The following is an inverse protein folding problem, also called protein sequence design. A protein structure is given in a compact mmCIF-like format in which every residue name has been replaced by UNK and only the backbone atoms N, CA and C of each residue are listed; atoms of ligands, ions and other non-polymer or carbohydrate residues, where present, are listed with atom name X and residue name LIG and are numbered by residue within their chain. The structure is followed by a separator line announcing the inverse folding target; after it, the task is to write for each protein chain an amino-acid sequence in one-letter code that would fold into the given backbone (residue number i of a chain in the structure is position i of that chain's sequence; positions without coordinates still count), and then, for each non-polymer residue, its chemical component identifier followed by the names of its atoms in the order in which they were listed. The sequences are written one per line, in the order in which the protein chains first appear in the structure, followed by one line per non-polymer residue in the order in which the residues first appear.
data_IF_696814286970
#
_entry.id   IF_696814286970
#
_cell.length_a   1.000
_cell.length_b   1.000
_cell.length_c   1.000
_cell.angle_alpha   90.00
_cell.angle_beta   90.00
_cell.angle_gamma   90.00
#
_symmetry.space_group_name_H-M   'P 1'
#
loop_
_entity.id
_entity.type
_entity.pdbx_description
1 polymer ?
#
# COMPACT_ATOMS: atom_id res chain seq x y z
N UNK A 1 -26.16 23.05 2.13
CA UNK A 1 -26.88 21.30 2.36
C UNK A 1 -26.75 21.07 3.56
N UNK A 2 -27.33 21.41 4.12
CA UNK A 2 -28.05 20.93 5.87
C UNK A 2 -27.68 19.52 6.04
N UNK A 3 -27.01 18.83 6.69
CA UNK A 3 -26.84 17.46 7.14
C UNK A 3 -27.69 17.15 8.12
N UNK A 4 -28.94 16.53 8.01
CA UNK A 4 -30.00 16.40 8.89
C UNK A 4 -29.51 14.83 9.17
N UNK A 5 -28.83 14.88 10.92
CA UNK A 5 -28.68 13.58 11.18
C UNK A 5 -29.87 12.81 11.55
N UNK A 6 -29.98 11.27 10.92
CA UNK A 6 -30.83 10.72 11.27
C UNK A 6 -30.85 9.00 11.98
N UNK A 7 -29.60 9.31 13.01
CA UNK A 7 -29.15 8.39 13.72
C UNK A 7 -30.06 7.80 14.83
N UNK A 8 -31.00 8.68 15.29
CA UNK A 8 -31.71 8.65 16.16
C UNK A 8 -33.37 7.77 15.62
N UNK A 9 -33.32 8.37 14.70
CA UNK A 9 -34.64 7.34 14.10
C UNK A 9 -34.64 6.16 13.29
N UNK A 10 -32.91 5.97 13.05
CA UNK A 10 -32.67 4.52 12.75
C UNK A 10 -32.28 3.87 14.00
N UNK A 11 -32.45 4.24 15.09
CA UNK A 11 -31.98 3.35 16.44
C UNK A 11 -33.61 3.25 16.54
N UNK A 12 -34.57 4.03 16.79
CA UNK A 12 -35.82 3.51 16.30
C UNK A 12 -36.17 2.56 16.10
N UNK A 13 -36.07 2.13 14.83
CA UNK A 13 -36.42 1.21 13.70
C UNK A 13 -35.69 -0.20 14.12
N UNK A 14 -34.35 -0.24 14.24
CA UNK A 14 -33.97 -1.17 15.06
C UNK A 14 -33.88 -1.72 16.07
N UNK A 15 -34.57 -0.96 17.59
CA UNK A 15 -35.08 -1.30 18.92
C UNK A 15 -36.43 -1.15 18.27
N UNK A 16 -37.47 -1.53 17.22
CA UNK A 16 -38.55 -2.04 17.05
C UNK A 16 -38.85 -3.24 17.58
N UNK A 17 -40.24 -3.33 18.33
CA UNK A 17 -40.02 -4.42 18.85
C UNK A 17 -40.38 -5.53 17.77
N UNK A 18 -39.72 -6.70 17.56
CA UNK A 18 -39.79 -7.86 17.06
C UNK A 18 -40.82 -8.59 16.54
N UNK A 19 -42.03 -8.40 16.54
CA UNK A 19 -43.04 -8.97 16.69
C UNK A 19 -43.10 -10.33 16.57
N UNK A 20 -43.41 -10.82 17.77
CA UNK A 20 -43.27 -12.52 17.65
C UNK A 20 -44.71 -13.93 17.14
N UNK A 21 -45.04 -12.51 15.78
CA UNK A 21 -46.40 -13.34 15.47
C UNK A 21 -46.14 -14.05 14.55
N UNK A 22 -44.55 -15.18 14.20
CA UNK A 22 -45.15 -16.29 13.04
C UNK A 22 -44.26 -17.24 13.68
N UNK A 23 -44.08 -17.46 14.42
CA UNK A 23 -43.49 -19.03 14.66
C UNK A 23 -44.77 -20.20 14.40
N UNK A 24 -44.14 -20.36 12.95
CA UNK A 24 -45.20 -21.35 12.60
C UNK A 24 -43.82 -21.90 12.43
N UNK A 25 -44.18 -23.78 12.95
CA UNK A 25 -43.37 -24.74 13.27
C UNK A 25 -42.75 -24.86 11.75
N UNK A 26 -41.56 -24.42 11.39
CA UNK A 26 -40.32 -25.21 10.25
C UNK A 26 -39.94 -26.16 10.92
N UNK A 27 -40.31 -27.49 11.25
CA UNK A 27 -39.99 -28.57 11.19
C UNK A 27 -38.93 -29.10 9.98
N UNK A 28 -37.09 -29.25 10.41
CA UNK A 28 -36.74 -29.54 9.25
C UNK A 28 -35.80 -28.55 7.78
N UNK A 29 -35.68 -27.61 8.04
CA UNK A 29 -34.20 -27.28 7.61
C UNK A 29 -33.19 -27.04 8.21
N UNK A 30 -32.19 -28.06 7.30
CA UNK A 30 -31.09 -28.61 7.43
C UNK A 30 -30.46 -27.00 7.86
N UNK A 31 -29.44 -26.83 8.91
CA UNK A 31 -28.65 -26.10 9.30
C UNK A 31 -27.64 -26.01 7.92
N UNK A 32 -27.96 -24.97 6.64
CA UNK A 32 -27.13 -24.55 6.55
C UNK A 32 -26.27 -23.80 6.96
N UNK A 33 -25.15 -23.59 7.64
CA UNK A 33 -24.70 -22.74 8.83
C UNK A 33 -24.15 -21.72 7.25
N UNK A 34 -24.71 -20.28 7.90
CA UNK A 34 -25.00 -18.92 6.83
C UNK A 34 -23.59 -18.75 7.80
N UNK A 35 -22.50 -18.92 6.74
CA UNK A 35 -21.21 -18.56 6.23
C UNK A 35 -21.23 -17.20 6.91
N UNK A 36 -20.57 -16.26 8.26
CA UNK A 36 -20.75 -15.18 8.29
C UNK A 36 -19.55 -14.89 7.37
N UNK A 37 -20.17 -13.61 6.66
CA UNK A 37 -18.95 -12.86 5.92
C UNK A 37 -17.84 -12.80 6.63
N UNK A 38 -17.02 -13.71 5.93
CA UNK A 38 -15.32 -13.28 6.03
C UNK A 38 -15.04 -12.02 6.34
N UNK A 39 -15.12 -11.31 7.86
CA UNK A 39 -14.68 -10.16 8.35
C UNK A 39 -13.49 -10.34 8.71
N UNK A 40 -12.09 -10.78 8.11
CA UNK A 40 -10.97 -10.85 9.05
C UNK A 40 -10.29 -9.55 9.12
N UNK A 41 -10.09 -8.94 10.50
CA UNK A 41 -9.73 -7.80 11.56
C UNK A 41 -7.97 -7.67 11.03
N UNK A 42 -7.73 -9.33 10.95
CA UNK A 42 -6.38 -9.26 10.51
C UNK A 42 -5.41 -8.14 9.15
N UNK A 43 -6.67 -8.88 8.06
CA UNK A 43 -6.04 -8.37 7.02
C UNK A 43 -6.52 -6.70 7.08
N UNK A 44 -7.47 -5.57 7.59
CA UNK A 44 -7.10 -4.67 7.70
C UNK A 44 -6.33 -3.98 8.63
N UNK A 45 -5.84 -4.79 10.30
CA UNK A 45 -5.00 -4.07 11.22
C UNK A 45 -3.50 -4.35 10.63
N UNK A 46 -3.35 -5.45 9.47
CA UNK A 46 -1.72 -5.55 8.79
C UNK A 46 -1.79 -4.60 7.76
N UNK A 47 -2.97 -3.89 6.60
CA UNK A 47 -2.87 -2.82 6.05
C UNK A 47 -2.87 -1.38 6.56
N UNK A 48 -3.62 -1.49 7.85
CA UNK A 48 -3.19 -0.06 8.60
C UNK A 48 -1.90 0.05 9.30
N UNK A 49 -0.88 -0.75 9.58
CA UNK A 49 0.20 -0.62 9.90
C UNK A 49 1.25 -0.32 8.30
N UNK A 50 1.22 -1.02 7.81
CA UNK A 50 1.81 -0.38 6.34
C UNK A 50 1.60 0.93 6.09
N UNK A 51 0.01 1.30 6.43
CA UNK A 51 -0.08 2.50 5.87
C UNK A 51 0.16 3.55 6.81
N UNK A 52 0.59 3.43 8.43
CA UNK A 52 1.27 4.13 9.42
C UNK A 52 2.85 4.37 8.95
N UNK A 53 3.32 3.27 8.61
CA UNK A 53 4.48 3.17 8.27
C UNK A 53 5.19 4.22 6.73
N UNK A 54 4.06 4.33 5.74
CA UNK A 54 4.51 4.25 4.43
C UNK A 54 3.92 6.12 4.73
N UNK A 55 3.37 6.53 5.37
CA UNK A 55 2.88 8.07 5.75
C UNK A 55 3.62 8.86 6.83
N UNK A 56 4.13 7.70 7.77
CA UNK A 56 5.33 8.11 8.63
C UNK A 56 6.30 8.38 7.45
N UNK A 57 7.07 7.62 6.60
CA UNK A 57 7.96 7.44 5.95
C UNK A 57 7.68 9.43 5.05
N UNK A 58 7.10 9.45 4.52
CA UNK A 58 6.58 9.98 3.39
C UNK A 58 6.96 11.60 4.42
N UNK A 59 6.01 12.20 5.37
CA UNK A 59 5.96 12.97 6.34
C UNK A 59 7.53 13.51 6.79
N UNK A 60 8.17 12.14 7.03
CA UNK A 60 9.60 12.82 7.52
C UNK A 60 10.51 12.89 6.45
N UNK A 61 10.18 12.34 4.82
CA UNK A 61 10.95 12.53 4.20
C UNK A 61 11.04 14.14 3.48
N UNK A 62 9.62 14.29 3.86
CA UNK A 62 9.50 15.67 3.01
C UNK A 62 9.61 17.08 4.14
N UNK A 63 10.20 16.72 5.52
CA UNK A 63 9.93 17.38 6.55
C UNK A 63 12.05 17.67 5.94
N UNK A 64 12.85 16.58 6.27
CA UNK A 64 14.41 16.66 6.09
C UNK A 64 14.48 16.78 4.68
N UNK A 65 13.61 16.82 3.16
CA UNK A 65 13.96 17.40 2.28
C UNK A 65 14.95 18.16 1.92
N UNK A 66 14.75 19.81 2.39
CA UNK A 66 15.73 20.54 3.05
C UNK A 66 16.91 20.84 3.47
N UNK A 67 17.19 20.45 4.51
CA UNK A 67 18.67 19.89 5.58
C UNK A 67 19.41 18.51 4.58
N UNK A 68 18.54 17.27 4.37
CA UNK A 68 19.37 16.23 3.71
C UNK A 68 19.28 16.81 1.94
N UNK A 69 19.33 17.81 1.49
CA UNK A 69 19.95 18.42 0.13
C UNK A 69 20.85 19.46 0.52
N UNK A 70 20.77 19.95 1.40
CA UNK A 70 21.78 21.46 1.93
C UNK A 70 23.00 21.01 1.61
N UNK A 71 24.12 21.88 1.41
CA UNK A 71 25.35 21.30 1.12
C UNK A 71 26.39 21.94 2.26
N UNK A 72 25.92 22.56 3.60
CA UNK A 72 25.95 23.36 4.66
C UNK A 72 26.30 22.32 5.58
N UNK A 73 28.18 21.92 5.85
CA UNK A 73 27.80 21.34 7.15
C UNK A 73 27.72 22.55 8.00
N UNK A 74 27.70 21.12 9.44
CA UNK A 74 27.39 21.85 10.85
C UNK A 74 28.14 22.14 10.85
N UNK A 75 28.35 23.61 11.88
CA UNK A 75 29.26 23.65 12.98
C UNK A 75 30.20 22.76 13.59
N UNK A 76 31.39 22.71 14.01
CA UNK A 76 32.12 21.97 14.34
C UNK A 76 31.77 21.88 15.63
N UNK A 77 30.85 22.41 16.81
CA UNK A 77 30.42 22.48 18.06
C UNK A 77 29.30 21.50 17.86
N UNK A 78 28.45 21.64 16.71
CA UNK A 78 27.12 20.41 16.58
C UNK A 78 27.66 19.16 16.22
N UNK A 79 29.11 18.47 15.95
CA UNK A 79 29.37 17.56 15.61
C UNK A 79 29.32 16.42 16.78
N UNK A 80 28.91 17.00 18.21
CA UNK A 80 28.98 15.89 19.45
C UNK A 80 27.77 16.03 20.46
N UNK A 81 26.61 15.12 19.54
CA UNK A 81 25.60 14.76 20.38
C UNK A 81 24.63 13.76 20.16
N UNK A 82 25.57 12.39 20.21
CA UNK A 82 24.58 11.60 19.69
C UNK A 82 23.53 11.49 21.05
N UNK A 83 22.42 11.16 20.86
CA UNK A 83 21.17 10.55 21.83
C UNK A 83 21.09 9.24 21.90
N UNK A 84 21.72 8.92 23.36
CA UNK A 84 22.17 7.78 23.70
C UNK A 84 20.92 6.88 24.05
N UNK A 85 19.64 6.95 23.96
CA UNK A 85 18.22 6.22 23.62
C UNK A 85 17.41 6.43 22.94
N UNK A 86 17.95 5.70 22.20
CA UNK A 86 16.45 5.16 20.86
C UNK A 86 16.00 4.13 21.65
N UNK A 87 14.84 4.77 21.83
CA UNK A 87 13.89 4.40 22.37
C UNK A 87 12.87 3.53 21.41
N UNK A 88 12.79 2.04 20.99
CA UNK A 88 12.11 1.38 19.67
C UNK A 88 11.06 1.59 18.89
N UNK A 89 10.55 2.63 19.47
CA UNK A 89 9.53 3.03 18.85
C UNK A 89 8.94 4.64 17.69
N UNK A 90 10.82 5.18 17.93
CA UNK A 90 10.60 6.04 16.93
C UNK A 90 11.94 6.85 16.60
N UNK A 91 11.99 5.79 14.85
CA UNK A 91 13.56 5.37 14.31
C UNK A 91 13.50 7.55 13.48
N UNK A 92 12.71 8.39 13.63
CA UNK A 92 13.02 9.12 12.99
C UNK A 92 13.11 10.65 14.07
N UNK A 93 12.95 10.31 15.61
CA UNK A 93 13.01 11.44 16.27
C UNK A 93 14.74 12.43 16.66
N UNK A 94 15.35 11.88 16.30
CA UNK A 94 16.64 12.40 16.12
C UNK A 94 17.01 12.94 15.45
N UNK A 95 16.30 13.87 13.98
CA UNK A 95 16.36 14.41 12.95
C UNK A 95 14.94 15.01 12.80
N UNK A 96 14.07 15.57 13.88
CA UNK A 96 13.25 16.20 13.82
C UNK A 96 13.32 17.37 14.09
N UNK A 97 13.37 18.63 13.20
CA UNK A 97 13.55 19.94 13.42
C UNK A 97 15.42 20.09 12.96
N UNK A 98 15.88 19.37 12.31
CA UNK A 98 17.18 19.62 12.33
C UNK A 98 17.71 20.22 10.78
N UNK A 99 18.53 21.61 10.96
CA UNK A 99 18.68 22.49 10.28
C UNK A 99 19.69 21.84 9.40
N UNK A 100 20.52 21.23 10.13
CA UNK A 100 22.20 21.01 9.45
C UNK A 100 22.12 18.96 9.55
N UNK A 101 22.46 18.33 8.39
CA UNK A 101 22.67 16.64 8.23
C UNK A 101 24.29 16.75 8.11
N UNK A 102 24.69 15.79 8.91
CA UNK A 102 26.08 14.94 8.01
C UNK A 102 26.02 14.21 6.96
N UNK A 103 26.66 14.01 6.36
CA UNK A 103 27.22 12.92 5.45
C UNK A 103 26.83 11.65 6.11
N UNK A 104 26.82 11.48 7.27
CA UNK A 104 26.83 9.77 7.83
C UNK A 104 25.54 9.86 8.14
N UNK A 105 24.56 10.98 8.80
CA UNK A 105 22.99 10.99 9.17
C UNK A 105 22.16 11.16 7.79
N UNK A 106 22.87 11.44 6.63
CA UNK A 106 22.38 11.07 5.09
C UNK A 106 22.15 9.82 4.96
N UNK A 107 23.36 9.03 5.16
CA UNK A 107 23.46 7.83 4.59
C UNK A 107 22.89 6.97 5.54
N UNK A 108 22.45 7.24 6.83
CA UNK A 108 21.21 6.66 7.74
C UNK A 108 20.21 6.72 7.38
N UNK A 109 19.32 7.44 6.91
CA UNK A 109 18.35 8.07 6.62
C UNK A 109 18.07 7.33 5.21
N UNK A 110 19.15 6.98 4.38
CA UNK A 110 19.15 6.28 3.32
C UNK A 110 18.99 4.76 3.39
N UNK A 111 19.29 4.61 4.39
CA UNK A 111 19.31 3.16 4.83
C UNK A 111 18.65 2.64 5.69
N UNK A 112 17.47 3.29 6.29
CA UNK A 112 16.61 3.51 6.94
C UNK A 112 15.23 3.38 6.45
N UNK A 113 14.89 4.23 5.64
CA UNK A 113 14.29 4.26 4.66
C UNK A 113 14.23 3.44 4.09
N UNK A 114 15.35 3.20 3.27
CA UNK A 114 15.06 1.50 1.84
C UNK A 114 14.77 0.54 3.04
N UNK A 115 15.00 0.13 4.03
CA UNK A 115 14.61 -0.80 5.13
C UNK A 115 12.79 -0.91 5.39
N UNK A 116 12.56 0.47 5.50
CA UNK A 116 10.99 0.25 5.69
C UNK A 116 10.59 -0.13 4.71
N UNK A 117 11.19 0.89 3.32
CA UNK A 117 10.26 0.46 2.12
C UNK A 117 10.70 -0.80 1.77
N UNK A 118 11.09 -2.37 1.85
CA UNK A 118 11.68 -3.12 1.68
C UNK A 118 10.43 -4.18 2.54
N UNK A 119 10.29 -3.21 3.74
CA UNK A 119 9.69 -4.15 4.86
C UNK A 119 7.93 -4.29 4.22
N UNK A 120 7.89 -3.22 3.95
CA UNK A 120 6.18 -2.46 3.51
C UNK A 120 6.10 -3.14 1.93
N UNK A 121 7.31 -3.43 1.43
CA UNK A 121 6.77 -4.12 0.11
C UNK A 121 6.27 -5.64 0.33
N UNK A 122 7.28 -6.10 1.37
CA UNK A 122 7.50 -7.42 2.06
C UNK A 122 5.90 -7.69 2.06
N UNK A 123 5.61 -6.83 3.23
CA UNK A 123 4.18 -7.00 3.92
C UNK A 123 2.71 -7.27 2.96
N UNK A 124 3.32 -5.88 1.83
CA UNK A 124 2.08 -5.86 0.90
C UNK A 124 1.70 -7.39 0.16
N UNK A 125 2.93 -7.67 -0.25
CA UNK A 125 3.12 -8.67 -1.18
C UNK A 125 2.57 -10.22 -0.24
N UNK A 126 2.61 -10.24 0.87
CA UNK A 126 1.42 -11.29 1.95
C UNK A 126 0.18 -10.90 1.72
N UNK A 127 0.31 -9.71 1.85
CA UNK A 127 -1.52 -9.35 2.16
C UNK A 127 -1.73 -9.81 0.54
N UNK A 128 -1.26 -9.59 -0.57
CA UNK A 128 -1.59 -10.22 -1.97
C UNK A 128 -1.71 -11.28 -2.38
N UNK A 129 -0.82 -12.08 -1.66
CA UNK A 129 -0.72 -13.31 -1.61
C UNK A 129 -2.19 -14.61 -1.07
N UNK A 130 -2.27 -13.71 0.25
CA UNK A 130 -3.30 -14.32 1.20
C UNK A 130 -4.53 -14.00 0.42
N UNK A 131 -5.16 -12.62 -0.25
CA UNK A 131 -6.17 -12.27 -0.99
C UNK A 131 -6.35 -13.01 -2.23
N UNK A 132 -5.10 -13.42 -2.95
CA UNK A 132 -5.26 -14.30 -3.85
C UNK A 132 -5.28 -15.43 -3.68
N UNK A 133 -5.26 -16.41 -2.95
CA UNK A 133 -5.61 -17.56 -1.68
C UNK A 133 -6.80 -18.12 -1.32
N UNK A 134 -7.30 -16.68 -0.97
CA UNK A 134 -9.05 -16.75 -0.50
C UNK A 134 -9.71 -16.51 -2.10
N UNK A 135 -9.43 -15.75 -2.98
CA UNK A 135 -10.03 -15.57 -4.45
C UNK A 135 -9.94 -16.76 -4.87
N UNK A 136 -9.41 -17.39 -4.59
CA UNK A 136 -9.33 -18.79 -4.75
C UNK A 136 -10.11 -19.79 -4.27
N UNK A 137 -10.09 -19.76 -3.40
CA UNK A 137 -10.97 -20.32 -2.15
C UNK A 137 -13.02 -20.20 -2.89
N UNK A 138 -12.97 -19.21 -2.62
CA UNK A 138 -13.80 -18.51 -3.18
C UNK A 138 -14.79 -18.91 -4.10
N UNK A 139 -13.58 -18.55 -5.61
CA UNK A 139 -14.16 -19.06 -7.04
C UNK A 139 -14.53 -20.55 -7.19
N UNK A 140 -15.72 -20.84 -7.54
CA UNK A 140 -16.48 -22.38 -7.87
C UNK A 140 -15.24 -23.01 -8.63
N UNK A 141 -15.18 -24.38 -8.36
CA UNK A 141 -13.64 -25.17 -9.38
C UNK A 141 -14.55 -25.24 -11.01
N UNK A 142 -13.34 -24.94 -11.90
CA UNK A 142 -14.04 -24.99 -13.13
C UNK A 142 -14.35 -26.24 -13.45
N UNK A 143 -15.79 -26.86 -13.14
CA UNK A 143 -16.45 -27.99 -13.58
C UNK A 143 -17.32 -28.22 -14.47
N UNK A 144 -16.12 -29.23 -15.65
CA UNK A 144 -17.72 -28.93 -17.32
C UNK A 144 -18.50 -29.47 -17.25
N UNK A 145 -18.80 -29.93 -15.87
CA UNK A 145 -20.03 -30.59 -16.30
C UNK A 145 -21.57 -29.59 -15.80
N UNK A 146 -20.86 -28.25 -14.84
CA UNK A 146 -21.50 -27.21 -14.92
C UNK A 146 -22.24 -26.23 -16.04
N UNK A 147 -21.22 -26.36 -17.20
CA UNK A 147 -21.45 -25.39 -18.48
C UNK A 147 -22.67 -26.36 -18.87
N UNK A 148 -22.66 -27.72 -18.75
CA UNK A 148 -24.17 -28.84 -19.59
C UNK A 148 -25.19 -28.48 -18.43
N UNK A 149 -25.20 -28.30 -16.95
CA UNK A 149 -26.20 -28.45 -16.33
C UNK A 149 -26.16 -26.63 -15.44
N UNK A 150 -26.73 -25.57 -16.42
CA UNK A 150 -26.31 -24.49 -15.23
C UNK A 150 -27.09 -24.48 -14.07
N UNK A 151 -28.11 -25.52 -14.04
CA UNK A 151 -29.32 -25.18 -12.40
C UNK A 151 -28.56 -25.77 -11.70
N UNK A 152 -27.47 -26.70 -11.57
CA UNK A 152 -26.72 -27.14 -10.64
C UNK A 152 -25.63 -26.68 -10.16
N UNK A 153 -25.16 -25.02 -10.92
CA UNK A 153 -24.24 -24.63 -10.82
C UNK A 153 -24.33 -24.22 -8.87
N UNK A 154 -22.68 -24.31 -9.05
CA UNK A 154 -22.74 -23.50 -7.73
C UNK A 154 -22.89 -21.98 -7.53
N UNK A 155 -23.45 -21.41 -6.27
CA UNK A 155 -24.13 -19.96 -6.51
C UNK A 155 -23.28 -19.34 -6.66
N UNK A 156 -23.11 -18.37 -7.44
CA UNK A 156 -22.61 -16.81 -7.29
C UNK A 156 -21.79 -16.57 -6.17
N UNK A 157 -20.60 -16.33 -6.26
CA UNK A 157 -19.77 -15.79 -4.64
C UNK A 157 -20.89 -14.63 -3.79
N UNK A 158 -20.79 -15.04 -2.69
CA UNK A 158 -21.86 -14.29 -1.87
C UNK A 158 -21.96 -12.59 -2.27
N UNK A 159 -22.90 -11.71 -2.40
CA UNK A 159 -22.12 -10.08 -2.80
C UNK A 159 -21.46 -9.51 -2.05
N UNK A 160 -21.60 -10.13 -1.02
CA UNK A 160 -20.52 -9.49 0.01
C UNK A 160 -19.01 -10.25 0.02
N UNK A 161 -18.82 -10.96 -0.41
CA UNK A 161 -17.45 -11.92 -0.91
C UNK A 161 -17.16 -11.07 -2.18
N UNK A 162 -18.03 -10.40 -3.26
CA UNK A 162 -17.43 -10.38 -4.44
C UNK A 162 -17.44 -8.53 -3.76
N UNK A 163 -17.71 -7.76 -2.94
CA UNK A 163 -17.68 -6.09 -2.21
C UNK A 163 -16.76 -6.52 -1.55
N UNK A 164 -16.40 -7.58 -0.90
CA UNK A 164 -15.46 -7.56 -0.06
C UNK A 164 -14.00 -7.75 -0.52
N UNK A 165 -14.10 -8.77 -1.89
CA UNK A 165 -12.78 -8.60 -2.58
C UNK A 165 -12.48 -7.22 -3.74
N UNK A 166 -13.47 -6.66 -4.15
CA UNK A 166 -13.01 -5.55 -4.62
C UNK A 166 -12.36 -4.27 -3.54
N UNK A 167 -12.97 -4.20 -2.62
CA UNK A 167 -12.88 -3.67 -1.46
C UNK A 167 -11.06 -4.05 -1.02
N UNK A 168 -10.82 -4.92 -0.57
CA UNK A 168 -9.41 -5.94 -0.62
C UNK A 168 -8.24 -5.05 -1.53
N UNK A 169 -8.66 -5.73 -2.41
CA UNK A 169 -8.14 -5.41 -4.25
C UNK A 169 -7.85 -3.96 -4.08
N UNK A 170 -8.91 -2.96 -3.80
CA UNK A 170 -8.33 -1.42 -3.65
C UNK A 170 -7.43 -0.74 -2.62
N UNK A 171 -7.44 -1.80 -1.06
CA UNK A 171 -7.27 -1.04 -0.40
C UNK A 171 -5.44 -1.59 -0.47
N UNK A 172 -5.24 -2.65 -1.08
CA UNK A 172 -4.11 -2.92 -1.51
C UNK A 172 -3.10 -2.02 -3.34
N UNK A 173 -4.08 -2.15 -3.79
CA UNK A 173 -3.69 -0.78 -4.68
C UNK A 173 -3.56 0.44 -4.03
N UNK A 174 -4.31 1.01 -3.60
CA UNK A 174 -3.56 2.13 -2.55
C UNK A 174 -2.17 2.19 -1.15
N UNK A 175 -2.05 1.16 -0.95
CA UNK A 175 -0.60 0.89 -0.55
C UNK A 175 0.47 0.70 -1.20
N UNK A 176 -0.02 -0.18 -2.35
CA UNK A 176 1.44 -0.11 -3.52
C UNK A 176 1.54 1.15 -4.26
N UNK A 177 0.60 1.83 -4.30
CA UNK A 177 0.69 3.27 -5.07
C UNK A 177 1.26 4.57 -3.91
N UNK A 178 1.38 3.98 -2.59
CA UNK A 178 1.79 4.73 -1.66
C UNK A 178 3.78 4.55 -1.47
N UNK A 179 3.51 3.09 -1.63
CA UNK A 179 5.06 2.49 -1.57
C UNK A 179 5.45 3.10 -2.89
N UNK A 180 4.92 3.06 -3.68
CA UNK A 180 5.80 3.09 -5.12
C UNK A 180 6.07 4.87 -4.89
N UNK A 181 5.24 5.85 -4.52
CA UNK A 181 5.58 7.43 -4.61
C UNK A 181 6.65 7.75 -3.89
N UNK A 182 6.66 6.60 -2.42
CA UNK A 182 7.80 6.72 -1.18
C UNK A 182 9.33 6.28 -1.81
N UNK A 183 9.28 5.38 -2.80
CA UNK A 183 9.95 4.69 -3.60
C UNK A 183 10.68 5.72 -4.37
N UNK A 184 10.01 6.66 -5.32
CA UNK A 184 10.11 7.87 -6.44
C UNK A 184 10.58 8.87 -5.37
N UNK A 185 9.94 9.50 -4.63
CA UNK A 185 10.71 10.36 -3.70
C UNK A 185 11.87 10.57 -2.78
N UNK A 186 12.40 9.33 -2.45
CA UNK A 186 13.36 9.11 -2.07
C UNK A 186 14.74 8.51 -3.12
N UNK A 187 14.52 7.79 -4.19
CA UNK A 187 15.35 7.77 -5.28
C UNK A 187 15.25 9.45 -5.54
N UNK A 188 14.74 10.50 -6.06
CA UNK A 188 14.81 11.70 -6.38
C UNK A 188 15.84 12.63 -5.11
N UNK A 189 15.94 12.07 -3.95
CA UNK A 189 16.72 12.44 -2.87
C UNK A 189 17.84 12.37 -3.14
N UNK A 190 18.28 10.82 -3.69
CA UNK A 190 19.17 10.52 -3.84
C UNK A 190 19.54 11.00 -5.18
N UNK A 191 19.30 10.92 -6.27
CA UNK A 191 19.70 11.70 -7.67
C UNK A 191 20.55 12.97 -7.98
N UNK A 192 19.30 14.09 -6.47
CA UNK A 192 19.50 15.31 -6.26
C UNK A 192 20.98 14.90 -5.78
N UNK A 193 21.29 14.44 -4.54
CA UNK A 193 22.36 13.94 -3.99
C UNK A 193 23.74 14.10 -4.60
N UNK A 194 23.28 12.29 -5.58
CA UNK A 194 24.42 11.89 -6.34
C UNK A 194 24.91 12.79 -7.67
N UNK A 195 24.10 13.99 -7.95
CA UNK A 195 24.10 14.98 -9.18
C UNK A 195 25.11 16.04 -8.11
N UNK A 196 24.78 16.84 -6.75
CA UNK A 196 25.36 18.12 -6.47
C UNK A 196 26.80 17.51 -5.97
N UNK A 197 27.09 15.90 -5.99
CA UNK A 197 28.17 15.31 -5.52
C UNK A 197 29.24 14.80 -6.47
N UNK A 198 28.39 14.80 -7.96
CA UNK A 198 29.61 14.84 -9.08
C UNK A 198 29.93 16.00 -9.59
N UNK A 199 28.74 17.14 -9.39
CA UNK A 199 29.20 18.75 -10.05
C UNK A 199 30.05 18.87 -8.53
N UNK A 200 30.30 18.55 -7.59
CA UNK A 200 31.38 19.46 -6.46
C UNK A 200 32.51 18.89 -7.19
N UNK A 201 33.03 17.13 -7.50
CA UNK A 201 34.04 16.57 -7.92
C UNK A 201 34.62 17.62 -8.97
N UNK A 202 33.75 17.98 -10.59
CA UNK A 202 33.83 18.44 -11.34
C UNK A 202 34.83 19.91 -10.83
N UNK A 203 34.02 20.31 -9.81
CA UNK A 203 34.30 22.31 -9.88
C UNK A 203 35.56 22.13 -8.43
N UNK A 204 36.31 20.88 -7.97
CA UNK A 204 37.30 20.95 -7.05
C UNK A 204 38.45 20.59 -7.97
N UNK A 205 37.76 19.71 -9.01
CA UNK A 205 39.27 19.08 -10.31
C UNK A 205 39.19 20.30 -10.96
N UNK A 206 38.16 21.00 -11.36
CA UNK A 206 38.40 22.62 -11.98
C UNK A 206 39.26 23.29 -11.57
N UNK A 207 39.26 23.37 -10.08
CA UNK A 207 39.94 24.27 -9.01
C UNK A 207 41.63 23.91 -9.47
N UNK A 208 41.87 22.77 -8.85
CA UNK A 208 43.19 22.55 -8.74
C UNK A 208 43.82 22.20 -9.97
N UNK A 209 43.06 21.92 -11.52
CA UNK A 209 43.36 22.13 -13.18
C UNK A 209 43.81 23.50 -13.04
N UNK A 210 43.19 24.48 -12.50
CA UNK A 210 43.18 25.81 -12.71
C UNK A 210 44.45 26.59 -11.71
N UNK A 211 44.49 25.66 -11.09
CA UNK A 211 46.01 26.06 -9.31
C UNK A 211 47.12 25.78 -10.20
N UNK A 212 46.89 24.78 -10.87
CA UNK A 212 48.35 23.58 -11.47
C UNK A 212 48.82 24.51 -12.91
N UNK A 213 47.43 25.01 -13.90
CA UNK A 213 47.54 25.72 -14.89
C UNK A 213 48.57 27.18 -14.67
N UNK A 214 48.10 28.30 -13.18
CA UNK A 214 49.12 28.76 -12.88
C UNK A 214 50.33 28.76 -12.86
N UNK A 215 51.01 29.46 -13.76
CA UNK A 215 52.08 29.70 -13.92
C UNK A 215 53.14 30.69 -12.25
N UNK A 216 52.99 29.63 -11.27
CA UNK A 216 53.71 29.58 -10.26
C UNK A 216 54.99 30.79 -10.37
N UNK A 217 54.51 31.97 -10.55
CA UNK A 217 56.14 33.02 -10.73
C UNK A 217 57.20 32.68 -9.47
N UNK A 218 57.43 31.84 -9.37
CA UNK A 218 58.33 31.31 -8.47
C UNK A 218 60.27 32.58 -9.10
N UNK A 219 59.88 33.26 -7.72
CA UNK A 219 61.24 34.19 -7.43
C UNK A 219 62.06 33.74 -8.30
N UNK A 220 62.95 34.14 -9.12
CA UNK A 220 63.96 33.66 -10.08
C UNK A 220 65.92 33.48 -9.35
N UNK A 221 65.44 33.19 -7.96
CA UNK A 221 66.23 32.36 -7.60
C UNK A 221 65.67 31.14 -6.53
N UNK A 222 65.81 30.06 -7.48
CA UNK A 222 65.82 28.30 -6.95
C UNK A 222 66.26 27.44 -8.12
N UNK A 223 67.51 27.88 -8.03
CA UNK A 223 68.07 26.55 -8.94
C UNK A 223 68.54 25.13 -7.83
N UNK A 224 68.31 25.77 -6.77
CA UNK A 224 68.95 24.72 -5.09
C UNK A 224 68.08 25.15 -4.01
N UNK A 225 66.73 24.47 -4.29
CA UNK A 225 65.54 24.25 -3.17
C UNK A 225 65.65 23.02 -3.21
N UNK A 226 67.01 22.21 -2.45
CA UNK A 226 66.67 21.31 -1.59
C UNK A 226 65.78 21.08 -0.22
N UNK A 227 64.65 20.52 -0.86
CA UNK A 227 63.75 20.50 0.12
C UNK A 227 64.51 20.16 1.33
N UNK A 228 63.76 20.89 2.33
CA UNK A 228 63.80 20.37 3.94
C UNK A 228 63.41 18.68 4.65
N UNK A 229 64.05 17.77 4.72
CA UNK A 229 63.70 16.67 4.54
C UNK A 229 62.12 16.60 5.52
N UNK A 230 61.72 17.97 6.64
CA UNK A 230 60.58 18.45 6.91
C UNK A 230 59.44 18.55 6.28
N UNK A 231 59.78 19.32 5.14
CA UNK A 231 58.70 20.07 3.86
C UNK A 231 58.56 18.86 3.12
N UNK A 232 59.75 17.43 2.54
CA UNK A 232 59.40 16.20 1.95
C UNK A 232 58.35 15.78 3.12
N UNK A 233 58.73 15.61 3.85
CA UNK A 233 57.56 14.70 4.59
C UNK A 233 56.16 15.25 4.94
N UNK A 234 56.12 16.67 4.98
CA UNK A 234 54.66 17.36 5.16
C UNK A 234 53.92 17.05 3.61
N UNK A 235 54.95 17.15 2.23
CA UNK A 235 54.30 16.92 1.23
C UNK A 235 53.88 15.50 0.87
N UNK A 236 54.55 14.71 1.89
CA UNK A 236 53.69 13.00 1.66
C UNK A 236 53.13 13.19 2.28
N UNK A 237 52.74 13.70 3.51
CA UNK A 237 51.64 13.29 4.39
C UNK A 237 50.27 14.19 3.70
N UNK A 238 50.64 15.20 3.03
CA UNK A 238 49.59 16.04 2.67
C UNK A 238 49.43 14.78 1.41
N UNK A 239 50.17 14.64 0.45
CA UNK A 239 49.76 13.75 -0.67
C UNK A 239 48.66 12.51 -0.15
N UNK A 240 49.53 11.92 0.46
CA UNK A 240 48.61 10.78 1.35
C UNK A 240 47.38 10.85 2.00
N UNK A 241 47.05 12.05 2.73
CA UNK A 241 46.17 12.50 3.06
C UNK A 241 44.81 12.86 2.06
N UNK A 242 45.63 13.56 0.73
CA UNK A 242 44.85 13.78 -0.99
C UNK A 242 44.12 12.44 -1.23
N UNK A 243 45.02 11.34 -1.14
CA UNK A 243 44.77 10.07 -2.12
C UNK A 243 43.80 8.92 -1.32
N UNK A 244 43.57 9.45 -0.09
CA UNK A 244 43.00 9.09 1.45
C UNK A 244 41.97 9.39 1.03
N UNK A 245 41.27 10.29 0.86
CA UNK A 245 40.22 11.49 0.34
C UNK A 245 39.67 10.87 -1.03
N UNK A 246 40.65 10.82 -1.97
CA UNK A 246 40.02 10.55 -2.86
C UNK A 246 39.08 9.19 -3.06
N UNK A 247 40.09 8.19 -2.43
CA UNK A 247 39.37 7.39 -2.20
C UNK A 247 38.56 6.94 -1.86
N UNK A 248 37.90 7.85 -0.34
CA UNK A 248 36.86 7.80 0.37
C UNK A 248 35.93 8.26 -0.50
N UNK A 249 35.76 9.43 -1.66
CA UNK A 249 35.15 9.83 -2.25
C UNK A 249 34.77 9.09 -3.32
N UNK A 250 35.22 7.97 -3.95
CA UNK A 250 35.19 7.24 -5.39
C UNK A 250 34.08 6.02 -4.35
N UNK A 251 34.38 5.46 -3.33
CA UNK A 251 34.20 4.68 -2.88
C UNK A 251 32.36 5.47 -2.35
N UNK A 252 32.10 6.01 -2.12
CA UNK A 252 31.05 6.92 -1.61
C UNK A 252 29.92 7.09 -3.13
N UNK A 253 30.56 7.53 -4.20
CA UNK A 253 30.32 7.60 -5.64
C UNK A 253 29.67 5.94 -5.92
N UNK A 254 30.98 5.31 -5.21
CA UNK A 254 30.13 3.99 -6.02
C UNK A 254 29.20 3.04 -5.39
N UNK A 255 28.69 3.61 -3.69
CA UNK A 255 28.02 2.94 -2.46
C UNK A 255 26.78 3.78 -3.51
N UNK A 256 26.54 5.29 -3.78
CA UNK A 256 25.59 5.91 -4.29
C UNK A 256 24.85 5.32 -5.31
N UNK A 257 25.63 5.06 -6.47
CA UNK A 257 25.27 4.18 -7.48
C UNK A 257 24.56 2.95 -7.51
N UNK A 258 25.21 2.08 -6.85
CA UNK A 258 24.55 1.00 -6.49
C UNK A 258 23.68 1.02 -5.77
N UNK A 259 23.16 2.00 -4.94
CA UNK A 259 21.75 2.84 -4.16
C UNK A 259 20.71 2.89 -4.85
N UNK A 260 21.34 3.54 -6.30
CA UNK A 260 20.47 4.59 -6.79
C UNK A 260 19.86 3.50 -7.46
N UNK A 261 20.26 2.32 -8.19
CA UNK A 261 20.40 1.09 -9.19
C UNK A 261 19.43 0.26 -8.78
N UNK A 262 19.62 -0.13 -7.09
CA UNK A 262 18.55 -0.47 -6.53
C UNK A 262 17.68 -0.23 -6.15
N UNK A 263 17.16 1.00 -5.99
CA UNK A 263 16.00 1.42 -5.48
C UNK A 263 14.68 1.93 -6.77
N UNK A 264 16.05 2.00 -8.12
CA UNK A 264 15.51 2.21 -9.31
C UNK A 264 15.42 0.89 -9.89
N UNK A 265 15.52 0.01 -9.53
CA UNK A 265 14.72 -1.98 -9.93
C UNK A 265 13.35 -2.07 -8.75
N UNK A 266 13.57 -1.35 -7.61
CA UNK A 266 12.37 -1.39 -6.93
C UNK A 266 11.12 -0.70 -7.35
N UNK A 267 11.83 0.55 -7.96
CA UNK A 267 10.81 1.00 -8.01
C UNK A 267 9.91 0.86 -10.09
N UNK A 268 11.11 0.37 -10.94
CA UNK A 268 10.41 -0.33 -12.11
C UNK A 268 9.51 -1.81 -11.97
N UNK A 269 9.58 -2.35 -10.80
CA UNK A 269 9.18 -3.30 -10.45
C UNK A 269 7.46 -3.15 -9.82
N UNK A 270 7.83 -2.05 -8.75
CA UNK A 270 6.32 -1.70 -8.38
C UNK A 270 5.29 -1.05 -9.62
N UNK A 271 5.93 -0.53 -9.81
CA UNK A 271 5.00 0.43 -11.43
C UNK A 271 5.12 -0.29 -12.46
N UNK A 272 5.74 -1.89 -12.54
CA UNK A 272 4.93 -2.55 -13.49
C UNK A 272 3.89 -3.47 -12.76
N UNK A 273 4.00 -3.81 -12.05
CA UNK A 273 2.90 -4.59 -10.87
C UNK A 273 1.88 -3.81 -10.33
N UNK A 274 1.69 -2.22 -10.28
CA UNK A 274 0.44 -1.36 -10.24
C UNK A 274 -0.37 -1.16 -11.94
N UNK A 275 0.18 -1.42 -12.81
CA UNK A 275 -0.42 -1.57 -14.11
C UNK A 275 -1.41 -2.38 -14.11
N UNK A 276 -0.40 -3.80 -13.51
CA UNK A 276 -1.66 -5.00 -13.86
C UNK A 276 -2.60 -4.99 -12.97
N UNK A 277 -2.34 -4.50 -11.16
CA UNK A 277 -2.97 -4.42 -10.54
C UNK A 277 -4.30 -3.24 -10.65
N UNK A 278 -3.80 -2.48 -11.18
CA UNK A 278 -5.12 -1.37 -11.78
C UNK A 278 -6.23 -1.93 -12.65
N UNK A 279 -5.92 -3.07 -13.60
CA UNK A 279 -7.06 -3.21 -14.68
C UNK A 279 -7.46 -4.40 -13.86
N UNK A 280 -6.80 -5.07 -12.67
CA UNK A 280 -7.73 -6.23 -11.97
C UNK A 280 -8.42 -5.62 -11.12
N UNK A 281 -8.46 -4.51 -10.97
CA UNK A 281 -9.25 -3.85 -9.78
C UNK A 281 -10.43 -2.92 -10.35
N UNK A 282 -10.13 -2.79 -11.46
CA UNK A 282 -11.59 -2.18 -12.25
C UNK A 282 -12.57 -3.67 -12.75
N UNK A 283 -11.82 -4.33 -12.77
CA UNK A 283 -12.62 -5.72 -13.09
C UNK A 283 -13.13 -6.07 -12.07
N UNK A 284 -12.93 -6.51 -10.96
CA UNK A 284 -13.75 -6.64 -9.69
C UNK A 284 -14.11 -6.07 -8.86
N UNK A 285 -14.15 -4.32 -9.29
CA UNK A 285 -14.82 -3.41 -8.88
C UNK A 285 -16.39 -3.25 -9.72
N UNK A 286 -16.28 -3.77 -11.53
CA UNK A 286 -17.49 -3.92 -12.23
C UNK A 286 -18.51 -5.48 -11.54
N UNK A 287 -17.35 -6.23 -11.22
CA UNK A 287 -18.38 -7.71 -10.88
C UNK A 287 -18.79 -7.22 -9.77
N UNK A 288 -18.08 -6.31 -8.69
CA UNK A 288 -18.62 -6.14 -7.12
C UNK A 288 -20.08 -5.27 -7.34
N UNK A 289 -20.31 -4.19 -8.41
CA UNK A 289 -21.07 -3.46 -8.69
C UNK A 289 -22.33 -4.46 -9.14
N UNK A 290 -22.27 -5.18 -10.31
CA UNK A 290 -22.70 -6.29 -11.47
C UNK A 290 -23.55 -6.98 -9.92
N UNK A 291 -22.78 -8.28 -9.33
CA UNK A 291 -23.55 -8.54 -8.51
C UNK A 291 -24.51 -7.99 -7.31
N UNK A 292 -24.03 -6.60 -6.91
CA UNK A 292 -24.86 -6.22 -6.25
C UNK A 292 -26.57 -5.25 -6.96
N UNK A 293 -26.36 -4.99 -8.10
CA UNK A 293 -27.86 -5.31 -9.10
C UNK A 293 -28.08 -6.08 -9.13
N UNK A 294 -27.31 -7.24 -9.30
CA UNK A 294 -27.92 -8.83 -9.74
C UNK A 294 -28.97 -9.20 -8.25
N UNK A 295 -28.56 -9.24 -7.11
CA UNK A 295 -29.16 -9.36 -5.85
C UNK A 295 -30.63 -8.27 -5.39
N UNK A 296 -30.55 -7.24 -5.77
CA UNK A 296 -31.59 -6.27 -5.96
C UNK A 296 -32.66 -7.06 -6.51
N UNK A 297 -32.18 -7.24 -7.98
CA UNK A 297 -33.09 -7.74 -8.87
C UNK A 297 -33.64 -9.25 -8.41
N UNK A 298 -32.63 -9.91 -7.70
CA UNK A 298 -33.19 -11.14 -6.94
C UNK A 298 -34.30 -10.79 -5.61
N UNK A 299 -34.36 -9.69 -4.71
CA UNK A 299 -34.78 -9.30 -3.86
C UNK A 299 -36.09 -8.79 -4.35
N UNK A 300 -36.13 -8.40 -5.10
CA UNK A 300 -37.52 -8.25 -5.86
C UNK A 300 -38.54 -9.13 -6.72
N UNK A 301 -37.64 -10.20 -6.94
CA UNK A 301 -38.58 -11.14 -7.75
C UNK A 301 -38.82 -11.93 -6.24
N UNK A 302 -37.86 -12.11 -5.36
CA UNK A 302 -38.31 -12.59 -4.16
C UNK A 302 -39.88 -12.16 -3.78
N UNK A 303 -39.78 -10.71 -3.53
CA UNK A 303 -41.23 -9.85 -3.24
C UNK A 303 -41.99 -10.21 -3.73
N UNK A 304 -42.29 -9.96 -5.04
CA UNK A 304 -42.98 -10.70 -6.40
C UNK A 304 -43.46 -12.27 -6.17
N UNK A 305 -42.36 -12.87 -6.02
CA UNK A 305 -43.19 -14.32 -5.60
C UNK A 305 -43.76 -14.40 -4.18
N UNK A 306 -44.23 -13.76 -3.33
CA UNK A 306 -44.04 -13.91 -1.79
C UNK A 306 -45.64 -13.15 -2.85
N UNK A 307 -45.61 -12.21 -3.05
CA UNK A 307 -47.55 -11.58 -3.66
C UNK A 307 -48.00 -12.85 -4.20
N UNK A 308 -47.47 -13.24 -5.45
CA UNK A 308 -48.15 -14.31 -6.21
C UNK A 308 -48.54 -15.57 -5.35
N UNK A 309 -47.66 -15.66 -4.11
CA UNK A 309 -47.99 -17.03 -3.54
C UNK A 309 -49.13 -17.13 -2.31
N UNK A 310 -49.60 -15.50 -2.39
CA UNK A 310 -51.14 -15.52 -1.61
C UNK A 310 -52.42 -15.73 -2.33
N UNK A 311 -52.02 -15.48 -3.82
CA UNK A 311 -52.96 -15.20 -4.87
C UNK A 311 -53.74 -16.78 -5.64
N UNK A 312 -52.37 -17.60 -5.35
CA UNK A 312 -52.58 -18.85 -5.96
C UNK A 312 -53.05 -19.65 -4.86
N UNK A 313 -52.86 -19.53 -3.77
CA UNK A 313 -53.26 -20.16 -2.51
C UNK A 313 -55.35 -19.47 -2.49
N UNK A 314 -55.48 -18.91 -2.42
CA UNK A 314 -56.93 -17.96 -2.84
C UNK A 314 -57.34 -18.73 -3.81
N UNK A 315 -57.35 -18.71 -5.24
CA UNK A 315 -57.58 -19.43 -5.98
C UNK A 315 -57.91 -21.07 -5.72
N UNK A 316 -56.87 -21.50 -5.34
CA UNK A 316 -57.30 -23.14 -4.78
C UNK A 316 -57.58 -23.43 -3.85
N UNK A 317 -58.04 -22.08 -2.96
CA UNK A 317 -59.16 -22.81 -1.65
C UNK A 317 -60.33 -22.75 -2.59
N UNK A 318 -61.06 -21.55 -2.90
CA UNK A 318 -62.03 -21.26 -4.26
C UNK A 318 -62.35 -22.46 -5.11
N UNK A 319 -61.13 -23.14 -5.71
CA UNK A 319 -61.31 -24.24 -6.37
C UNK A 319 -61.57 -25.55 -5.51
N UNK A 320 -61.62 -25.97 -4.68
CA UNK A 320 -61.52 -26.89 -3.60
C UNK A 320 -62.76 -26.65 -3.04
N UNK A 321 -63.28 -25.58 -2.53
CA UNK A 321 -64.66 -25.08 -2.50
C UNK A 321 -66.09 -25.65 -3.65
N UNK A 322 -64.85 -24.85 -4.55
CA UNK A 322 -66.30 -24.92 -6.09
C UNK A 322 -66.07 -26.52 -6.13
N UNK A 323 -65.09 -27.89 -5.93
CA UNK A 323 -65.53 -29.05 -6.20
C UNK A 323 -66.28 -29.45 -5.47
N UNK A 324 -66.12 -29.41 -3.86
CA UNK A 324 -66.86 -29.65 -2.88
C UNK A 324 -68.07 -29.69 -2.97
N UNK A 325 -68.74 -27.83 -3.56
CA UNK A 325 -70.37 -27.88 -3.69
C UNK A 325 -70.52 -28.69 -5.26
N UNK A 326 -69.82 -28.90 -6.16
CA UNK A 326 -70.08 -29.86 -7.47
C UNK A 326 -70.52 -31.02 -7.12
N UNK A 327 -69.34 -31.90 -6.13
CA UNK A 327 -69.70 -32.82 -5.81
C UNK A 327 -71.10 -33.19 -5.07
N UNK A 328 -71.34 -32.24 -4.21
CA UNK A 328 -72.44 -32.54 -3.08
C UNK A 328 -74.10 -32.50 -3.83
N UNK A 329 -74.02 -31.14 -5.14
CA UNK A 329 -74.77 -31.32 -5.98
C UNK A 329 -75.13 -32.80 -6.68
N UNK A 330 -74.45 -33.40 -7.15
CA UNK A 330 -74.13 -34.76 -8.24
C UNK A 330 -74.27 -35.91 -7.14
N UNK A 331 -74.19 -35.76 -5.98
CA UNK A 331 -74.87 -36.82 -4.78
C UNK A 331 -76.25 -36.67 -4.43
N UNK A 332 -76.79 -35.22 -4.60
CA UNK A 332 -78.66 -34.72 -4.29
C UNK A 332 -79.14 -35.06 -5.29
N UNK A 333 -78.47 -35.08 -6.82
CA UNK A 333 -79.31 -35.32 -7.66
C UNK A 333 -79.56 -36.76 -8.03
N UNK A 334 -78.88 -37.64 -7.13
CA UNK A 334 -78.82 -38.98 -7.58
C UNK A 334 -80.51 -39.74 -6.29
#
# INVERSE_FOLDING_TARGET
MTYTDQTSAFRSLVAGPSNPSSRASSRNASRSRARKPSYDPEFLNEAYRIYQHLDALSKHLQAIRKPYLSITEPPISRRRRAPETATEGDDWAQWDGAKYLSDRDREEIDQRGKMILRRCRERVGILEDGERARQKEVAPPPSTLFTFLPSLAPKPASTADAVVTAHRSAVILTLSTMLSRNTATLSDLQEERSKRRAERGRTLGEGAEREAQQPMSLPQVATDLDLSPEQVQAFESENNALMTHLESTLSSVLKAERSLLEVSELQTQLVQQLVQQTEMVDLLYEQAVGSVGEMRGAEQQLKKAKERGGEARFFLLVFLIGASLALLFLDWYK
#
